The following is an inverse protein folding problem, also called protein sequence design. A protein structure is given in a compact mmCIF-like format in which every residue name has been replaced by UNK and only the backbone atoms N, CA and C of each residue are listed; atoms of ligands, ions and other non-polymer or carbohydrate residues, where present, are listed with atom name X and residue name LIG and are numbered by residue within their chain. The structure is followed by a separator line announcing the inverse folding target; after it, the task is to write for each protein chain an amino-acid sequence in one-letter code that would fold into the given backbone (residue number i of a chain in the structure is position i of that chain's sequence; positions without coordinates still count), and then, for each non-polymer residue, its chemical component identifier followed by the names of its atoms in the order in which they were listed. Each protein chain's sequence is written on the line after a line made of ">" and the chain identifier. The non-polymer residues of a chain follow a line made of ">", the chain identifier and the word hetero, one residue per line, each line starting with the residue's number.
data_IF_497761973585
#
_entry.id   IF_497761973585
#
_cell.length_a   1.000
_cell.length_b   1.000
_cell.length_c   1.000
_cell.angle_alpha   90.00
_cell.angle_beta   90.00
_cell.angle_gamma   90.00
#
_symmetry.space_group_name_H-M   'P 1'
#
loop_
_entity.id
_entity.type
_entity.pdbx_description
1 polymer ?
#
# COMPACT_ATOMS: atom_id res chain seq x y z
N UNK A 1 -42.72 30.62 -13.28
CA UNK A 1 -42.78 29.41 -13.29
C UNK A 1 -41.41 28.86 -14.13
N UNK A 2 -40.40 28.77 -13.03
CA UNK A 2 -39.11 28.26 -13.48
C UNK A 2 -39.41 26.57 -13.75
N UNK A 3 -38.43 26.47 -14.72
CA UNK A 3 -38.29 24.89 -15.51
C UNK A 3 -37.32 23.87 -14.75
N UNK A 4 -36.89 23.82 -14.10
CA UNK A 4 -36.44 22.80 -13.32
C UNK A 4 -35.99 22.15 -11.75
N UNK A 5 -36.93 22.35 -11.14
CA UNK A 5 -37.19 21.09 -10.06
C UNK A 5 -37.31 19.62 -10.32
N UNK A 6 -36.37 19.36 -11.32
CA UNK A 6 -36.68 18.05 -11.35
C UNK A 6 -35.28 17.22 -12.32
N UNK A 7 -34.63 18.15 -12.24
CA UNK A 7 -32.88 17.52 -12.81
C UNK A 7 -31.91 16.88 -11.73
N UNK A 8 -31.67 15.88 -11.47
CA UNK A 8 -31.07 15.19 -10.95
C UNK A 8 -29.74 14.57 -12.13
N UNK A 9 -28.66 15.07 -11.37
CA UNK A 9 -27.40 14.73 -12.01
C UNK A 9 -26.50 14.19 -10.80
N UNK A 10 -26.24 13.02 -11.83
CA UNK A 10 -25.52 11.96 -11.15
C UNK A 10 -23.83 12.28 -11.64
N UNK A 11 -22.81 11.59 -11.04
CA UNK A 11 -21.59 11.60 -11.29
C UNK A 11 -21.36 10.32 -10.97
N UNK A 12 -20.09 9.82 -12.32
CA UNK A 12 -19.56 8.47 -12.03
C UNK A 12 -18.02 8.45 -11.82
N UNK A 13 -17.72 7.76 -11.05
CA UNK A 13 -16.14 7.77 -11.28
C UNK A 13 -15.96 6.14 -11.37
N UNK A 14 -15.16 6.02 -12.24
CA UNK A 14 -14.68 4.40 -13.01
C UNK A 14 -13.45 4.25 -12.19
N UNK A 15 -13.45 2.67 -11.43
CA UNK A 15 -12.37 1.87 -10.97
C UNK A 15 -10.86 2.87 -11.47
N UNK A 16 -10.93 2.53 -12.91
CA UNK A 16 -9.51 2.62 -13.82
C UNK A 16 -9.41 4.20 -12.78
N UNK A 17 -10.12 5.22 -13.31
CA UNK A 17 -9.84 6.91 -12.95
C UNK A 17 -9.36 6.85 -11.44
N UNK A 18 -9.70 5.95 -10.56
CA UNK A 18 -9.82 5.58 -8.92
C UNK A 18 -7.97 5.20 -8.76
N UNK A 19 -7.77 4.33 -9.79
CA UNK A 19 -6.20 3.48 -9.71
C UNK A 19 -5.37 4.47 -10.12
N UNK A 20 -5.78 5.07 -11.47
CA UNK A 20 -5.02 6.31 -12.02
C UNK A 20 -4.63 7.44 -11.17
N UNK A 21 -5.96 7.86 -10.59
CA UNK A 21 -4.93 8.82 -9.56
C UNK A 21 -4.29 8.01 -8.29
N UNK A 22 -4.79 7.29 -8.04
CA UNK A 22 -4.00 6.52 -6.71
C UNK A 22 -2.24 6.69 -6.85
N UNK A 23 -1.91 5.84 -8.37
CA UNK A 23 -1.10 5.67 -9.04
C UNK A 23 -0.23 7.07 -9.34
N UNK A 24 -1.00 8.12 -9.38
CA UNK A 24 -0.84 9.23 -9.63
C UNK A 24 -0.02 9.97 -8.40
N UNK A 25 -0.73 9.80 -7.34
CA UNK A 25 -0.64 10.62 -6.07
C UNK A 25 0.86 9.45 -5.35
N UNK A 26 0.90 8.11 -5.82
CA UNK A 26 1.93 7.26 -5.27
C UNK A 26 3.22 7.83 -5.76
N UNK A 27 3.04 7.97 -7.43
CA UNK A 27 4.51 8.34 -8.56
C UNK A 27 4.85 9.51 -7.70
N UNK A 28 3.65 11.00 -7.31
CA UNK A 28 4.34 12.26 -7.33
C UNK A 28 4.63 12.50 -5.36
N UNK A 29 4.08 11.68 -4.58
CA UNK A 29 4.82 11.44 -3.16
C UNK A 29 4.82 9.80 -2.77
N UNK A 30 6.38 9.55 -3.37
CA UNK A 30 6.47 8.41 -2.88
C UNK A 30 7.26 7.48 -1.69
N UNK A 31 7.49 8.86 -1.09
CA UNK A 31 7.69 9.13 0.35
C UNK A 31 6.48 8.45 1.18
N UNK A 32 5.22 8.28 0.81
CA UNK A 32 3.90 7.45 1.04
C UNK A 32 4.29 6.19 1.31
N UNK A 33 4.98 5.69 0.64
CA UNK A 33 4.95 4.48 0.20
C UNK A 33 6.03 3.56 0.69
N UNK A 34 7.20 4.40 0.96
CA UNK A 34 8.72 4.20 1.82
C UNK A 34 8.76 4.80 3.40
N UNK A 35 9.04 4.40 4.39
CA UNK A 35 9.00 4.61 5.57
C UNK A 35 10.56 3.49 6.24
N UNK A 36 11.11 4.12 6.82
CA UNK A 36 12.31 3.39 7.66
C UNK A 36 12.70 3.96 8.27
N UNK A 37 13.98 3.36 9.47
CA UNK A 37 14.38 3.73 10.71
C UNK A 37 15.94 4.45 10.27
N UNK A 38 16.96 4.92 10.78
CA UNK A 38 17.79 6.11 9.98
C UNK A 38 18.78 4.71 9.28
N UNK A 39 18.79 3.38 9.65
CA UNK A 39 19.99 2.47 8.85
C UNK A 39 19.32 2.36 7.44
N UNK A 40 18.22 2.41 7.40
CA UNK A 40 17.54 1.96 6.26
C UNK A 40 17.03 3.06 5.44
N UNK A 41 16.84 4.77 6.05
CA UNK A 41 16.40 5.67 5.48
C UNK A 41 17.07 6.92 6.61
N UNK A 42 18.31 7.22 5.81
CA UNK A 42 18.97 8.20 6.76
C UNK A 42 18.35 9.32 6.94
N UNK A 43 17.68 10.07 5.95
CA UNK A 43 17.19 11.19 6.63
C UNK A 43 15.65 11.21 5.57
N UNK A 44 15.03 11.89 5.72
CA UNK A 44 13.59 12.18 4.99
C UNK A 44 13.51 12.69 3.83
N UNK A 45 13.10 12.76 2.62
CA UNK A 45 13.22 12.73 1.57
C UNK A 45 11.59 12.98 0.86
N UNK A 46 11.51 12.96 -0.62
CA UNK A 46 10.55 13.11 -1.23
C UNK A 46 10.24 11.57 -1.63
N UNK A 47 11.01 10.95 -1.52
CA UNK A 47 10.99 9.73 -1.84
C UNK A 47 10.73 8.62 -0.85
N UNK A 48 11.53 8.69 0.36
CA UNK A 48 11.10 7.87 1.73
C UNK A 48 11.19 8.82 3.08
N UNK A 49 10.31 8.86 3.71
CA UNK A 49 10.19 9.58 5.29
C UNK A 49 10.83 8.08 6.39
N UNK A 50 11.54 9.44 6.87
CA UNK A 50 12.65 8.54 8.09
C UNK A 50 11.54 8.69 9.28
N UNK A 51 11.71 7.27 9.58
CA UNK A 51 11.08 6.84 11.29
C UNK A 51 11.87 6.76 12.04
N UNK A 52 11.06 6.53 13.57
CA UNK A 52 12.26 6.53 14.66
C UNK A 52 12.62 4.79 14.71
N UNK A 53 13.55 4.26 15.10
CA UNK A 53 13.94 2.96 15.02
C UNK A 53 12.91 2.85 16.46
N UNK A 54 12.48 1.19 16.37
CA UNK A 54 11.59 0.60 17.74
C UNK A 54 12.50 0.53 18.44
N UNK A 55 11.91 1.67 19.95
CA UNK A 55 13.15 1.74 21.53
C UNK A 55 12.71 -0.02 21.74
N UNK A 56 13.83 -0.34 22.40
CA UNK A 56 14.57 -1.84 22.90
C UNK A 56 15.27 -1.15 24.35
N UNK A 57 15.53 -1.27 25.70
CA UNK A 57 16.28 -0.67 26.87
C UNK A 57 17.33 -1.80 26.52
N UNK A 58 18.61 -0.98 26.68
CA UNK A 58 19.61 -1.52 26.36
C UNK A 58 20.40 -1.40 24.97
N UNK A 59 19.68 -1.61 24.00
CA UNK A 59 19.93 -1.49 22.52
C UNK A 59 20.01 0.59 22.17
N UNK A 60 20.28 0.70 20.76
CA UNK A 60 20.09 1.53 20.23
C UNK A 60 19.06 1.63 19.50
N UNK A 61 17.94 0.63 19.62
CA UNK A 61 16.32 0.08 19.12
C UNK A 61 16.79 -0.27 17.54
N UNK A 62 15.86 -1.14 17.74
CA UNK A 62 15.71 -2.10 16.43
C UNK A 62 14.87 -1.28 15.30
N UNK A 63 16.58 -1.52 14.00
CA UNK A 63 16.26 -1.12 12.96
C UNK A 63 15.15 -1.24 11.60
N UNK A 64 13.89 -0.91 11.18
CA UNK A 64 13.62 -1.40 10.47
C UNK A 64 13.09 -0.62 8.89
N UNK A 65 12.44 -1.53 7.94
CA UNK A 65 11.71 -0.57 6.69
C UNK A 65 10.27 -1.10 6.57
N UNK A 66 9.77 -0.38 5.86
CA UNK A 66 8.04 -0.79 5.07
C UNK A 66 8.35 0.04 4.16
N UNK A 67 8.37 -0.55 3.20
CA UNK A 67 8.24 -0.26 1.80
C UNK A 67 6.81 -0.61 1.11
N UNK A 68 5.87 -0.05 0.61
CA UNK A 68 4.61 -0.54 -0.15
C UNK A 68 4.82 -0.43 -1.72
N UNK A 69 3.97 -1.76 -2.44
CA UNK A 69 3.88 -1.60 -3.97
C UNK A 69 2.79 -0.05 -3.98
N UNK A 70 2.48 0.27 -5.23
CA UNK A 70 1.53 1.21 -5.01
C UNK A 70 -0.02 0.06 -4.99
N UNK A 71 -0.86 0.75 -4.24
CA UNK A 71 -1.92 -0.17 -3.90
C UNK A 71 -3.09 -0.07 -5.68
N UNK A 72 -3.63 -0.97 -5.71
CA UNK A 72 -4.25 -1.33 -6.85
C UNK A 72 -6.31 -1.05 -6.12
N UNK A 73 -7.14 -0.51 -6.26
CA UNK A 73 -8.06 -0.60 -6.15
C UNK A 73 -9.36 -1.68 -7.01
N UNK A 74 -9.99 -2.47 -6.41
CA UNK A 74 -10.96 -3.30 -6.80
C UNK A 74 -12.71 -3.12 -6.74
N UNK A 75 -13.41 -2.36 -7.26
CA UNK A 75 -14.79 -1.80 -6.52
C UNK A 75 -15.85 -3.58 -6.34
N UNK A 76 -16.90 -3.08 -5.83
CA UNK A 76 -17.26 -4.08 -6.22
C UNK A 76 -18.23 -4.27 -7.47
N UNK A 77 -18.31 -5.51 -7.80
CA UNK A 77 -18.14 -6.72 -8.18
C UNK A 77 -16.71 -6.99 -8.41
N UNK A 78 -16.11 -7.50 -7.27
CA UNK A 78 -14.16 -7.77 -8.10
C UNK A 78 -13.87 -8.29 -9.13
N UNK A 79 -13.37 -7.77 -9.95
CA UNK A 79 -12.25 -8.41 -10.78
C UNK A 79 -10.29 -9.09 -10.30
N UNK A 80 -10.25 -8.90 -9.11
CA UNK A 80 -9.63 -9.76 -8.52
C UNK A 80 -9.72 -10.60 -7.33
N UNK A 81 -9.73 -11.82 -7.37
CA UNK A 81 -10.10 -12.50 -6.59
C UNK A 81 -9.69 -12.22 -5.31
N UNK A 82 -10.07 -12.15 -3.83
CA UNK A 82 -9.92 -11.97 -2.86
C UNK A 82 -9.38 -13.35 -2.45
N UNK A 83 -8.25 -13.22 -1.15
CA UNK A 83 -7.98 -14.74 0.13
C UNK A 83 -9.72 -15.08 0.54
N UNK A 84 -9.74 -16.48 0.73
CA UNK A 84 -11.12 -16.78 1.11
C UNK A 84 -11.68 -15.90 2.89
N UNK A 85 -10.57 -15.60 3.75
CA UNK A 85 -11.09 -15.48 4.64
C UNK A 85 -12.17 -14.13 4.65
N UNK A 86 -11.48 -13.23 3.16
CA UNK A 86 -11.86 -11.66 2.91
C UNK A 86 -13.29 -11.89 1.57
N UNK A 87 -14.72 -11.35 1.82
CA UNK A 87 -15.51 -11.73 0.90
C UNK A 87 -16.08 -9.61 0.47
N UNK A 88 -15.90 -9.83 -0.93
CA UNK A 88 -16.39 -7.89 -1.03
C UNK A 88 -17.86 -7.58 -1.71
N UNK A 89 -18.74 -7.12 -0.13
CA UNK A 89 -19.50 -7.00 -0.79
C UNK A 89 -19.91 -5.67 -1.45
N UNK A 90 -21.39 -5.48 -1.56
CA UNK A 90 -22.09 -4.10 -2.70
C UNK A 90 -21.68 -2.93 -1.43
N UNK A 91 -21.47 -1.68 -1.93
CA UNK A 91 -20.89 -0.67 -1.24
C UNK A 91 -19.32 -0.76 -0.93
N UNK A 92 -18.97 -1.75 -1.03
CA UNK A 92 -17.15 -1.74 -0.88
C UNK A 92 -16.25 -1.89 -1.95
N UNK A 93 -14.97 -1.58 -1.38
CA UNK A 93 -13.64 -1.07 -2.54
C UNK A 93 -13.20 -3.09 -1.83
N UNK A 94 -11.97 -3.03 -2.11
CA UNK A 94 -11.29 -4.10 -1.88
C UNK A 94 -9.79 -3.21 -2.44
N UNK A 95 -8.75 -3.19 -1.68
CA UNK A 95 -7.11 -3.05 -2.08
C UNK A 95 -6.38 -4.02 -1.77
N UNK A 96 -5.46 -4.02 -3.11
CA UNK A 96 -4.72 -5.34 -3.17
C UNK A 96 -3.30 -4.11 -2.84
N UNK A 97 -1.85 -4.90 -1.77
CA UNK A 97 -0.49 -4.24 -2.16
C UNK A 97 0.07 -5.05 -1.72
N UNK A 98 1.73 -5.17 -2.25
CA UNK A 98 2.72 -5.55 -1.58
C UNK A 98 3.91 -4.79 -0.90
N UNK A 99 3.73 -5.58 0.74
CA UNK A 99 4.40 -4.71 1.60
C UNK A 99 5.76 -5.73 1.74
N UNK A 100 6.76 -5.11 1.66
CA UNK A 100 8.17 -5.66 1.70
C UNK A 100 8.43 -4.71 3.40
N UNK A 101 8.84 -5.56 4.15
CA UNK A 101 9.23 -5.64 5.50
C UNK A 101 10.44 -6.10 6.15
N UNK A 102 11.26 -5.41 6.53
CA UNK A 102 12.55 -5.45 6.78
C UNK A 102 13.23 -5.35 7.85
N UNK A 103 14.30 -5.68 8.32
CA UNK A 103 14.89 -5.72 9.86
C UNK A 103 15.94 -5.63 10.01
N UNK A 104 17.12 -4.91 10.72
CA UNK A 104 18.03 -5.25 10.76
C UNK A 104 18.44 -5.79 11.74
N UNK A 105 18.97 -7.21 11.74
CA UNK A 105 19.14 -8.04 12.78
C UNK A 105 20.36 -8.26 12.84
N UNK A 106 21.28 -7.92 14.32
CA UNK A 106 22.00 -8.52 14.55
C UNK A 106 22.90 -9.99 14.08
N UNK A 107 23.96 -10.01 13.22
CA UNK A 107 23.86 -11.33 12.70
C UNK A 107 24.31 -12.19 13.93
N UNK A 108 23.63 -13.63 13.88
CA UNK A 108 23.32 -14.78 14.95
C UNK A 108 24.83 -14.91 14.23
N UNK A 109 25.59 -14.88 15.13
CA UNK A 109 27.14 -14.67 15.23
C UNK A 109 27.94 -15.99 14.04
N UNK A 110 27.96 -15.50 12.84
CA UNK A 110 29.48 -16.19 12.12
C UNK A 110 30.47 -15.66 12.96
N UNK A 111 31.41 -15.91 13.52
CA UNK A 111 32.80 -16.11 14.16
C UNK A 111 33.22 -15.83 12.64
N UNK A 112 32.88 -14.72 11.37
CA UNK A 112 33.91 -14.71 10.43
C UNK A 112 35.04 -13.50 10.92
N UNK A 113 36.32 -13.75 11.35
CA UNK A 113 37.52 -13.59 11.66
C UNK A 113 38.11 -12.42 10.78
N UNK A 114 38.19 -10.81 11.11
CA UNK A 114 38.35 -9.75 10.90
C UNK A 114 39.51 -9.73 9.82
N UNK A 115 39.04 -9.89 8.49
CA UNK A 115 39.82 -10.06 7.42
C UNK A 115 41.29 -10.87 7.22
N UNK A 116 40.58 -11.68 6.16
CA UNK A 116 41.37 -12.57 4.75
C UNK A 116 40.46 -12.57 3.56
N UNK A 117 41.08 -11.53 3.15
CA UNK A 117 40.88 -11.26 1.16
C UNK A 117 40.88 -13.36 0.57
N UNK A 118 39.96 -13.72 0.52
CA UNK A 118 39.88 -14.79 -0.34
C UNK A 118 40.63 -14.57 -1.60
N UNK A 119 41.83 -14.60 -1.84
CA UNK A 119 42.54 -14.53 -3.43
C UNK A 119 41.92 -15.92 -3.74
N UNK A 120 41.40 -15.88 -4.70
CA UNK A 120 41.59 -16.68 -5.87
C UNK A 120 40.90 -18.13 -5.38
N UNK A 121 39.45 -18.36 -5.60
CA UNK A 121 38.95 -19.72 -5.94
C UNK A 121 38.52 -19.73 -7.30
N UNK A 122 39.21 -20.69 -8.31
CA UNK A 122 38.69 -20.94 -9.53
C UNK A 122 37.05 -21.38 -9.35
N UNK A 123 36.29 -21.12 -10.81
CA UNK A 123 34.92 -21.34 -10.45
C UNK A 123 35.11 -22.84 -11.38
N UNK A 124 34.16 -23.81 -10.03
CA UNK A 124 33.78 -25.14 -11.01
C UNK A 124 32.65 -24.57 -12.09
N UNK A 125 32.46 -25.24 -13.27
CA UNK A 125 31.82 -25.12 -14.21
C UNK A 125 30.68 -25.63 -13.52
N UNK A 126 29.62 -24.94 -13.94
CA UNK A 126 28.41 -25.35 -13.68
C UNK A 126 27.65 -27.24 -14.75
N UNK A 127 27.04 -27.82 -13.69
CA UNK A 127 26.43 -28.71 -14.20
C UNK A 127 25.04 -28.44 -14.54
N UNK A 128 24.69 -28.57 -15.56
CA UNK A 128 23.34 -27.65 -15.37
C UNK A 128 22.04 -29.72 -15.53
N UNK A 129 22.02 -30.15 -14.82
CA UNK A 129 20.62 -31.04 -14.50
C UNK A 129 20.00 -31.04 -13.08
N UNK A 130 19.80 -29.78 -13.17
CA UNK A 130 18.05 -30.27 -11.63
C UNK A 130 17.27 -29.73 -12.55
N UNK A 131 15.79 -30.44 -13.01
CA UNK A 131 14.55 -30.42 -13.56
C UNK A 131 13.34 -29.46 -12.77
N UNK A 132 13.80 -29.43 -11.38
CA UNK A 132 13.00 -29.33 -10.17
C UNK A 132 12.25 -28.28 -9.78
N UNK A 133 13.33 -27.11 -9.66
CA UNK A 133 13.31 -25.29 -9.91
C UNK A 133 11.56 -25.09 -10.36
N UNK A 134 10.83 -25.23 -9.95
CA UNK A 134 9.56 -24.05 -10.37
C UNK A 134 10.39 -22.45 -10.50
N UNK A 135 9.64 -21.93 -11.67
CA UNK A 135 10.03 -20.92 -12.00
C UNK A 135 9.07 -19.80 -11.41
N UNK A 136 10.46 -19.52 -10.66
CA UNK A 136 9.70 -17.97 -9.14
C UNK A 136 10.05 -16.65 -10.39
N UNK A 137 9.86 -16.97 -11.92
CA UNK A 137 10.25 -15.86 -12.74
C UNK A 137 9.37 -14.84 -13.11
N UNK A 138 8.02 -14.80 -12.69
CA UNK A 138 6.62 -13.87 -13.10
C UNK A 138 6.72 -12.79 -11.43
N UNK A 139 7.74 -12.44 -10.73
CA UNK A 139 7.78 -12.04 -9.23
C UNK A 139 8.57 -10.72 -10.11
N UNK A 140 7.19 -9.45 -10.59
CA UNK A 140 7.68 -7.85 -10.57
C UNK A 140 9.03 -7.94 -9.86
N UNK A 141 10.54 -7.97 -10.26
CA UNK A 141 11.56 -7.62 -9.63
C UNK A 141 11.38 -6.58 -9.02
N UNK A 142 11.14 -6.36 -7.79
CA UNK A 142 11.90 -5.23 -7.16
C UNK A 142 13.51 -5.72 -7.53
N UNK A 143 14.33 -3.93 -7.78
CA UNK A 143 15.74 -4.85 -8.28
C UNK A 143 16.42 -5.60 -6.94
N UNK A 144 17.02 -6.60 -7.37
CA UNK A 144 17.93 -7.41 -6.52
C UNK A 144 18.72 -6.03 -5.89
N UNK A 145 18.12 -5.84 -4.63
CA UNK A 145 18.74 -4.25 -3.80
C UNK A 145 19.74 -4.56 -3.00
N UNK A 146 20.86 -5.06 -3.31
CA UNK A 146 21.63 -5.86 -2.08
C UNK A 146 22.15 -4.59 -2.61
N UNK A 147 22.12 -3.32 -3.15
CA UNK A 147 22.64 -2.22 -3.08
C UNK A 147 22.04 -0.60 -2.37
N UNK A 148 21.04 -0.94 -1.94
CA UNK A 148 20.17 -0.04 -1.50
C UNK A 148 19.76 -0.07 -0.35
N UNK A 149 20.10 -0.50 0.63
CA UNK A 149 19.89 -1.09 2.52
C UNK A 149 20.44 0.43 2.76
N UNK A 150 21.25 1.02 3.14
CA UNK A 150 21.48 2.51 3.18
C UNK A 150 22.52 1.87 4.42
N UNK A 151 22.87 2.18 5.08
CA UNK A 151 23.65 1.72 6.47
C UNK A 151 22.92 0.46 7.30
N UNK A 152 22.48 -0.39 7.06
CA UNK A 152 21.73 -1.76 7.71
C UNK A 152 22.75 -2.59 7.80
N UNK A 153 22.93 -3.41 8.20
CA UNK A 153 24.46 -3.78 8.31
C UNK A 153 23.75 -5.75 8.19
N UNK A 154 22.72 -6.29 8.26
CA UNK A 154 22.64 -7.69 8.17
C UNK A 154 21.01 -7.68 8.33
N UNK A 155 20.40 -6.56 7.25
CA UNK A 155 18.79 -6.68 6.66
C UNK A 155 18.10 -8.37 6.63
N UNK A 156 17.28 -8.60 7.30
CA UNK A 156 16.03 -9.31 6.98
C UNK A 156 15.16 -8.99 6.81
N UNK A 157 14.53 -9.74 5.59
CA UNK A 157 13.53 -9.42 4.82
C UNK A 157 12.29 -10.73 4.52
N UNK A 158 11.33 -9.76 4.18
CA UNK A 158 10.25 -10.45 3.50
C UNK A 158 9.41 -9.28 2.66
N UNK A 159 8.42 -10.19 1.85
CA UNK A 159 7.33 -9.00 0.68
C UNK A 159 6.07 -10.18 0.83
N UNK A 160 4.92 -9.44 1.46
CA UNK A 160 4.16 -9.79 1.89
C UNK A 160 2.49 -9.12 0.77
N UNK A 161 2.09 -10.19 0.05
CA UNK A 161 0.49 -9.89 -0.18
C UNK A 161 -0.30 -9.37 0.96
N UNK A 162 -0.85 -8.10 0.79
CA UNK A 162 -2.10 -7.82 1.29
C UNK A 162 -3.19 -7.63 0.84
N UNK A 163 -3.79 -8.14 1.38
CA UNK A 163 -5.61 -7.74 0.55
C UNK A 163 -6.28 -6.99 2.14
N UNK A 164 -7.34 -5.63 1.95
CA UNK A 164 -8.00 -5.50 2.78
C UNK A 164 -9.40 -4.91 1.97
N UNK A 165 -10.37 -5.21 2.63
CA UNK A 165 -11.97 -4.49 2.68
C UNK A 165 -12.21 -2.97 3.02
N UNK A 166 -12.59 -2.31 2.10
CA UNK A 166 -12.93 -1.10 2.58
C UNK A 166 -14.39 -0.89 2.33
N UNK A 167 -15.07 0.75 2.74
CA UNK A 167 -16.10 1.26 1.75
C UNK A 167 -15.52 2.91 1.88
N UNK A 168 -16.18 3.84 1.07
CA UNK A 168 -15.97 4.85 1.15
C UNK A 168 -17.31 5.80 1.88
N UNK A 169 -16.46 6.61 3.05
CA UNK A 169 -17.51 7.76 3.85
C UNK A 169 -17.20 8.89 2.97
N UNK A 170 -18.51 9.71 3.61
CA UNK A 170 -18.63 10.95 3.50
C UNK A 170 -17.73 11.77 4.73
N UNK A 171 -16.86 12.52 4.13
CA UNK A 171 -15.85 13.77 4.88
C UNK A 171 -15.69 14.81 4.54
N UNK A 172 -15.02 15.65 5.46
CA UNK A 172 -14.62 16.78 4.86
C UNK A 172 -13.14 17.34 4.95
N UNK A 173 -12.58 17.82 4.12
CA UNK A 173 -11.23 18.19 4.00
C UNK A 173 -11.16 20.15 3.69
N UNK A 174 -10.27 20.51 4.18
CA UNK A 174 -9.95 21.72 3.98
C UNK A 174 -11.64 22.95 3.95
N UNK A 175 -12.46 22.19 4.91
CA UNK A 175 -13.90 23.20 4.54
C UNK A 175 -15.19 22.79 3.29
N UNK A 176 -14.41 21.75 2.61
CA UNK A 176 -15.43 21.45 1.36
C UNK A 176 -15.39 20.15 1.69
N UNK A 177 -16.77 19.88 1.15
CA UNK A 177 -17.33 17.78 1.40
C UNK A 177 -16.17 17.45 0.78
N UNK A 178 -16.12 15.83 0.86
CA UNK A 178 -14.74 15.06 0.41
C UNK A 178 -15.09 13.75 0.84
N UNK A 179 -14.81 12.91 -0.26
CA UNK A 179 -15.10 11.49 0.03
C UNK A 179 -13.57 10.85 0.31
N UNK A 180 -13.93 9.70 1.75
CA UNK A 180 -12.50 9.41 2.15
C UNK A 180 -12.80 7.92 2.26
N UNK A 181 -12.05 7.20 2.49
CA UNK A 181 -11.88 5.29 2.82
C UNK A 181 -12.12 4.82 3.30
N UNK A 182 -12.46 4.17 4.14
CA UNK A 182 -12.46 3.29 5.36
C UNK A 182 -12.41 2.04 5.38
N UNK A 183 -11.12 1.41 6.21
CA UNK A 183 -10.83 -0.07 6.15
C UNK A 183 -11.57 -0.72 7.52
N UNK A 184 -12.48 -1.55 6.16
CA UNK A 184 -13.05 -2.56 7.47
C UNK A 184 -12.38 -3.81 7.64
N UNK A 185 -11.54 -4.83 6.97
CA UNK A 185 -10.60 -5.58 7.39
C UNK A 185 -9.25 -5.59 6.32
N UNK A 186 -8.40 -6.49 6.79
CA UNK A 186 -7.07 -6.53 6.46
C UNK A 186 -6.74 -7.57 6.41
N UNK A 187 -6.07 -8.32 5.51
CA UNK A 187 -5.55 -10.04 5.15
C UNK A 187 -3.92 -10.10 5.01
N UNK A 188 -3.46 -11.15 5.24
CA UNK A 188 -1.93 -11.15 4.78
C UNK A 188 -2.12 -12.60 4.78
N UNK A 189 -1.71 -12.98 3.03
CA UNK A 189 -1.76 -14.47 2.68
C UNK A 189 -0.34 -15.19 3.15
N UNK A 190 -0.51 -16.36 3.71
CA UNK A 190 0.00 -17.33 4.28
C UNK A 190 1.30 -17.22 5.19
N UNK A 191 0.47 -16.51 6.47
CA UNK A 191 1.58 -16.11 7.77
C UNK A 191 1.88 -17.43 8.45
N UNK A 192 2.44 -18.04 8.96
CA UNK A 192 2.46 -18.83 10.14
C UNK A 192 3.50 -18.58 11.10
N UNK A 193 3.30 -18.18 12.79
CA UNK A 193 2.00 -19.04 12.73
C UNK A 193 0.86 -17.66 12.89
N UNK A 194 -0.67 -18.10 12.93
CA UNK A 194 -1.88 -17.42 13.00
C UNK A 194 -1.66 -16.39 14.08
N UNK A 195 -0.74 -16.65 15.10
CA UNK A 195 -0.70 -15.19 16.18
C UNK A 195 0.21 -14.00 15.79
N UNK A 196 1.57 -14.92 15.02
CA UNK A 196 2.39 -13.14 13.70
C UNK A 196 1.23 -13.32 12.91
N UNK A 197 0.88 -13.52 12.45
CA UNK A 197 -0.15 -13.18 11.11
C UNK A 197 -1.12 -12.06 12.06
N UNK A 198 -1.79 -12.33 12.90
CA UNK A 198 -3.13 -11.27 13.37
C UNK A 198 -1.81 -10.07 13.97
N UNK A 199 -0.71 -10.10 14.69
CA UNK A 199 -0.22 -9.08 15.15
C UNK A 199 0.28 -7.81 13.91
N UNK A 200 1.05 -8.62 12.26
CA UNK A 200 1.15 -8.10 11.36
C UNK A 200 -0.07 -7.37 11.10
N UNK A 201 -1.31 -8.15 10.51
CA UNK A 201 -2.28 -7.42 10.04
C UNK A 201 -2.69 -6.44 10.88
N UNK A 202 -2.98 -6.49 12.59
CA UNK A 202 -2.92 -5.32 12.88
C UNK A 202 -2.35 -4.13 13.18
N UNK A 203 -0.86 -4.36 12.79
CA UNK A 203 0.46 -3.05 12.35
C UNK A 203 -0.08 -2.55 11.33
N UNK A 204 -0.37 -3.40 9.82
CA UNK A 204 -0.70 -2.93 8.80
C UNK A 204 -2.22 -2.70 8.86
N UNK A 205 -3.22 -2.59 9.54
CA UNK A 205 -4.49 -1.91 9.89
C UNK A 205 -4.12 -0.95 10.24
N UNK A 206 -3.11 -0.45 10.92
CA UNK A 206 -3.24 0.78 11.40
C UNK A 206 -2.36 1.16 10.52
N UNK A 207 -1.30 1.25 9.72
CA UNK A 207 -0.70 1.72 8.70
C UNK A 207 -1.65 2.51 7.23
N UNK A 208 -2.12 1.45 6.96
CA UNK A 208 -2.88 1.57 5.64
C UNK A 208 -4.20 2.52 6.07
N UNK A 209 -4.73 2.49 7.59
CA UNK A 209 -5.81 3.38 7.77
C UNK A 209 -4.97 5.21 8.00
N UNK A 210 -3.76 5.12 8.67
CA UNK A 210 -3.20 6.60 8.58
C UNK A 210 -3.08 6.92 7.11
N UNK A 211 -2.28 6.13 6.34
CA UNK A 211 -2.38 6.46 4.39
C UNK A 211 -3.70 6.92 4.31
N UNK A 212 -4.74 5.60 4.07
CA UNK A 212 -6.12 6.35 3.29
C UNK A 212 -6.55 7.65 4.57
N UNK A 213 -6.33 7.89 5.28
CA UNK A 213 -6.77 9.03 5.82
C UNK A 213 -6.15 10.12 5.76
N UNK A 214 -4.79 10.16 4.89
CA UNK A 214 -4.37 11.07 3.80
C UNK A 214 -4.84 11.63 2.77
N UNK A 215 -5.89 10.00 1.90
CA UNK A 215 -6.64 10.06 0.82
C UNK A 215 -7.73 10.87 1.36
N UNK A 216 -8.45 12.15 0.87
CA UNK A 216 -9.33 12.51 0.75
C UNK A 216 -9.81 13.07 -0.69
N UNK A 217 -10.28 12.76 -1.48
CA UNK A 217 -10.76 13.07 -2.76
C UNK A 217 -11.80 14.27 -2.50
N UNK A 218 -11.73 15.61 -2.51
CA UNK A 218 -12.61 16.72 -2.84
C UNK A 218 -13.46 17.00 -3.77
N UNK A 219 -14.76 16.85 -3.90
CA UNK A 219 -16.00 16.63 -4.25
C UNK A 219 -16.08 18.56 -4.55
N UNK A 220 -15.52 18.62 -5.20
CA UNK A 220 -15.47 20.29 -5.72
C UNK A 220 -16.53 20.26 -6.92
N UNK A 221 -17.47 20.83 -7.10
CA UNK A 221 -18.56 20.74 -7.69
C UNK A 221 -18.18 20.87 -9.02
N UNK A 222 -18.77 20.20 -10.26
CA UNK A 222 -18.40 20.15 -11.71
C UNK A 222 -19.02 21.35 -11.81
N UNK A 223 -17.88 22.22 -12.29
CA UNK A 223 -18.21 23.44 -12.94
C UNK A 223 -18.56 22.68 -14.49
N UNK A 224 -19.87 22.74 -15.06
CA UNK A 224 -20.60 22.52 -16.25
C UNK A 224 -20.40 23.85 -16.61
N UNK A 225 -19.57 25.07 -17.36
CA UNK A 225 -19.55 26.37 -17.78
C UNK A 225 -19.91 26.92 -16.79
N UNK A 226 -21.29 27.45 -16.51
CA UNK A 226 -21.98 28.60 -15.96
C UNK A 226 -23.09 27.81 -14.72
N UNK A 227 -22.86 26.25 -14.35
CA UNK A 227 -23.27 25.52 -13.47
C UNK A 227 -23.05 25.39 -12.36
N UNK A 228 -22.84 24.65 -10.93
CA UNK A 228 -21.86 24.65 -9.72
C UNK A 228 -23.27 23.15 -9.75
N UNK A 229 -22.65 22.02 -9.62
CA UNK A 229 -22.97 20.72 -9.29
C UNK A 229 -22.84 20.42 -7.73
N UNK A 230 -23.40 20.83 -6.64
CA UNK A 230 -23.26 20.35 -5.37
C UNK A 230 -23.71 19.07 -5.60
N UNK A 231 -23.06 18.17 -4.86
CA UNK A 231 -23.79 16.37 -4.39
C UNK A 231 -24.42 16.65 -2.98
N UNK A 232 -25.84 16.18 -3.06
CA UNK A 232 -26.59 16.06 -2.51
C UNK A 232 -26.55 14.62 -1.58
N UNK A 233 -26.10 13.37 -2.40
CA UNK A 233 -26.00 12.17 -2.31
C UNK A 233 -25.36 11.38 -2.58
N UNK A 234 -24.30 10.38 -1.77
CA UNK A 234 -23.59 9.86 -2.35
C UNK A 234 -22.09 10.11 -1.45
N UNK A 235 -20.97 9.20 -1.34
CA UNK A 235 -20.82 7.99 -2.58
C UNK A 235 -21.34 6.70 -2.46
N UNK A 236 -22.03 6.46 -3.84
CA UNK A 236 -22.31 5.03 -3.88
C UNK A 236 -21.69 4.52 -4.87
N UNK A 237 -20.68 2.59 -4.23
CA UNK A 237 -20.34 2.28 -5.07
C UNK A 237 -21.76 1.36 -5.71
N UNK A 238 -21.23 1.52 -6.93
CA UNK A 238 -22.26 0.54 -8.29
C UNK A 238 -21.45 -0.18 -9.27
N UNK A 239 -20.99 -1.33 -9.09
CA UNK A 239 -20.00 -2.29 -10.01
C UNK A 239 -18.79 -1.53 -10.09
N UNK A 240 -18.28 -0.59 -11.20
CA UNK A 240 -16.91 -0.28 -11.52
C UNK A 240 -16.99 1.01 -11.29
N UNK A 241 -17.55 1.82 -10.04
CA UNK A 241 -17.71 3.13 -10.72
C UNK A 241 -18.51 3.81 -8.91
N UNK A 242 -18.07 5.21 -8.94
CA UNK A 242 -18.82 5.77 -7.44
C UNK A 242 -19.60 6.67 -7.77
N UNK A 243 -20.65 6.87 -7.37
CA UNK A 243 -21.89 7.38 -7.87
C UNK A 243 -22.21 8.28 -6.73
N UNK A 244 -22.28 9.59 -7.47
CA UNK A 244 -22.49 10.79 -6.55
C UNK A 244 -23.69 11.37 -6.99
N UNK A 245 -25.39 11.60 -6.58
CA UNK A 245 -26.11 12.37 -6.94
C UNK A 245 -26.12 14.19 -6.63
N UNK A 246 -26.97 15.11 -7.28
CA UNK A 246 -26.50 16.50 -6.71
C UNK A 246 -28.02 17.18 -7.45
N UNK A 247 -28.24 17.83 -7.22
CA UNK A 247 -29.24 18.90 -7.35
C UNK A 247 -28.56 20.29 -8.04
N UNK A 248 -29.39 21.00 -9.06
CA UNK A 248 -29.01 22.03 -9.61
C UNK A 248 -29.63 23.20 -8.90
#
# INVERSE_FOLDING_TARGET
>A
MSLTETSEVFVAVEESALNDLITAVCTTRPHLLDYGSPAFVPASSVSATQMAPIPFPGSPGLQWSVRLSTPVLDLFKQDVALPPELSLGAGQFSLSTRVRLCVDCASRGRNEPPGEDPKGHDHPEHDPKDPDHRDDRDDPLWPDDRDDWGKARNPTCCVLDVFAVGHLVSTWAGGQQAIGFALDSVEIVDIEPNALESVIECLLTMVLRSVLATLSLPVTALELGAFTLTPTQGPLIDVNRVLARGDF
#
